data_IF_060104183771
#
_entry.id   IF_060104183771
#
_cell.length_a   1.000
_cell.length_b   1.000
_cell.length_c   1.000
_cell.angle_alpha   90.00
_cell.angle_beta   90.00
_cell.angle_gamma   90.00
#
_symmetry.space_group_name_H-M   'P 1'
#
loop_
_entity.id
_entity.type
_entity.pdbx_description
1 polymer ?
#
# COMPACT_ATOMS: atom_id res chain seq x y z
N UNK A 1 -10.19 4.22 -6.70
CA UNK A 1 -10.07 5.21 -5.30
C UNK A 1 -10.81 5.84 -5.25
N UNK A 2 -10.65 6.87 -4.41
CA UNK A 2 -11.08 8.41 -3.72
C UNK A 2 -10.70 9.75 -3.90
N UNK A 3 -8.85 9.49 -4.35
CA UNK A 3 -8.42 10.63 -3.97
C UNK A 3 -8.69 11.48 -4.59
N UNK A 4 -8.55 12.80 -4.32
CA UNK A 4 -9.32 13.90 -4.30
C UNK A 4 -8.57 15.55 -4.11
N UNK A 5 -7.99 16.33 -4.72
CA UNK A 5 -7.16 17.67 -4.32
C UNK A 5 -6.40 17.06 -2.88
N UNK A 6 -5.04 16.55 -3.06
CA UNK A 6 -4.46 16.34 -1.91
C UNK A 6 -4.75 15.67 -0.91
N UNK A 7 -6.07 14.54 -1.31
CA UNK A 7 -6.02 13.50 -0.18
C UNK A 7 -5.59 12.23 -0.73
N UNK A 8 -4.66 12.21 -1.25
CA UNK A 8 -3.93 10.94 -2.15
C UNK A 8 -3.35 9.71 -1.05
N UNK A 9 -3.78 8.35 -1.08
CA UNK A 9 -3.58 7.18 -0.52
C UNK A 9 -2.80 6.32 -1.20
N UNK A 10 -2.19 6.46 -2.05
CA UNK A 10 -1.45 5.68 -3.19
C UNK A 10 -1.19 4.16 -2.76
N UNK A 11 -1.61 3.17 -3.54
CA UNK A 11 -1.47 1.94 -3.44
C UNK A 11 -0.45 1.39 -4.26
N UNK A 12 0.41 0.23 -4.25
CA UNK A 12 1.31 -0.65 -5.60
C UNK A 12 0.17 -1.60 -6.23
N UNK A 13 0.23 -1.55 -7.35
CA UNK A 13 -0.37 -2.80 -8.12
C UNK A 13 0.72 -3.71 -8.26
N UNK A 14 0.25 -5.30 -7.86
CA UNK A 14 1.26 -5.87 -8.62
C UNK A 14 0.39 -6.99 -9.61
N UNK A 15 0.72 -7.84 -10.02
CA UNK A 15 0.36 -8.63 -11.26
C UNK A 15 0.59 -9.78 -11.59
N UNK A 16 0.12 -11.06 -11.86
CA UNK A 16 0.23 -12.36 -11.69
C UNK A 16 -0.30 -12.84 -12.65
N UNK A 17 0.27 -14.02 -13.64
CA UNK A 17 -0.33 -15.00 -14.41
C UNK A 17 -0.69 -16.27 -13.66
N UNK A 18 -1.58 -17.15 -14.56
CA UNK A 18 -1.88 -18.24 -14.06
C UNK A 18 -1.82 -18.71 -14.57
N UNK A 19 -0.70 -19.60 -14.58
CA UNK A 19 0.31 -20.65 -15.70
C UNK A 19 0.05 -21.48 -15.46
N UNK A 20 -0.34 -22.58 -14.77
CA UNK A 20 -1.50 -23.44 -14.93
C UNK A 20 -2.66 -23.58 -14.97
N UNK A 21 -3.64 -22.42 -14.83
CA UNK A 21 -4.54 -22.45 -15.40
C UNK A 21 -5.85 -23.04 -14.32
N UNK A 22 -5.35 -22.90 -12.90
CA UNK A 22 -6.42 -23.24 -12.45
C UNK A 22 -6.99 -22.27 -11.28
N UNK A 23 -6.90 -20.91 -11.37
CA UNK A 23 -8.09 -20.07 -11.12
C UNK A 23 -7.81 -19.13 -9.87
N UNK A 24 -6.17 -19.76 -9.18
CA UNK A 24 -5.76 -19.35 -8.10
C UNK A 24 -4.44 -18.75 -8.12
N UNK A 25 -4.18 -17.83 -7.78
CA UNK A 25 -2.05 -17.46 -7.01
C UNK A 25 -1.53 -18.55 -6.97
N UNK A 26 -0.75 -19.11 -7.22
CA UNK A 26 -0.18 -20.25 -6.38
C UNK A 26 0.98 -19.25 -6.22
N UNK A 27 1.93 -20.24 -5.42
CA UNK A 27 3.03 -19.46 -4.56
C UNK A 27 4.28 -19.63 -5.51
N UNK A 28 4.04 -20.62 -6.31
CA UNK A 28 5.73 -21.02 -7.46
C UNK A 28 5.03 -19.93 -8.57
N UNK A 29 4.12 -18.94 -8.72
CA UNK A 29 3.62 -17.86 -9.54
C UNK A 29 3.94 -17.08 -9.44
N UNK A 30 5.30 -15.99 -9.67
CA UNK A 30 5.36 -14.82 -9.73
C UNK A 30 4.79 -13.58 -9.68
N UNK A 31 4.95 -12.32 -8.43
CA UNK A 31 3.83 -11.35 -8.75
C UNK A 31 5.29 -10.55 -9.19
N UNK A 32 4.79 -9.59 -10.07
CA UNK A 32 5.23 -8.46 -10.84
C UNK A 32 5.13 -7.04 -10.12
N UNK A 33 5.82 -6.01 -9.68
CA UNK A 33 5.41 -5.10 -9.32
C UNK A 33 5.07 -3.97 -10.69
N UNK A 34 3.94 -3.28 -10.78
CA UNK A 34 3.99 -2.17 -11.65
C UNK A 34 4.59 -1.02 -11.09
N UNK A 35 5.83 -0.82 -11.90
CA UNK A 35 6.89 0.30 -11.71
C UNK A 35 6.61 1.82 -12.06
N UNK A 36 5.99 2.07 -11.06
CA UNK A 36 5.40 3.62 -11.17
C UNK A 36 6.10 4.84 -11.36
N UNK A 37 5.88 6.24 -10.98
CA UNK A 37 6.87 7.43 -11.61
C UNK A 37 7.85 7.21 -10.16
N UNK A 38 7.92 6.92 -9.04
CA UNK A 38 8.12 6.94 -7.69
C UNK A 38 9.47 5.32 -7.39
N UNK A 39 9.33 4.48 -8.51
CA UNK A 39 10.15 3.59 -8.26
C UNK A 39 11.47 3.57 -8.67
N UNK A 40 11.80 4.10 -9.26
CA UNK A 40 13.56 4.50 -9.00
C UNK A 40 13.92 5.97 -8.23
N UNK A 41 12.95 6.34 -7.56
CA UNK A 41 13.43 7.17 -6.35
C UNK A 41 13.39 6.90 -5.32
N UNK A 42 15.23 7.83 -4.79
CA UNK A 42 16.04 7.36 -3.81
C UNK A 42 15.70 6.81 -2.62
N UNK A 43 14.04 7.79 -2.13
CA UNK A 43 13.46 7.36 -1.17
C UNK A 43 12.39 6.37 -1.04
N UNK A 44 12.26 5.37 -2.08
CA UNK A 44 11.45 4.49 -2.28
C UNK A 44 12.19 2.94 -2.11
N UNK A 45 11.53 2.16 -1.00
CA UNK A 45 12.57 1.45 -0.41
C UNK A 45 12.11 0.00 -1.05
N UNK A 46 12.75 -0.23 -1.41
CA UNK A 46 12.12 -2.16 -2.34
C UNK A 46 12.36 -3.07 -1.37
N UNK A 47 11.50 -4.07 -0.99
CA UNK A 47 11.99 -5.27 -0.37
C UNK A 47 11.38 -4.48 1.05
N UNK A 48 10.78 -3.92 1.39
CA UNK A 48 10.61 -3.48 2.90
C UNK A 48 9.68 -4.40 3.41
N UNK A 49 10.24 -4.64 4.35
CA UNK A 49 9.34 -5.57 5.69
C UNK A 49 8.62 -4.68 7.00
N UNK A 50 7.38 -4.79 7.19
CA UNK A 50 6.78 -4.37 8.44
C UNK A 50 6.14 -5.85 9.10
N UNK A 51 5.78 -5.42 10.66
CA UNK A 51 5.51 -6.52 11.51
C UNK A 51 4.96 -5.82 12.25
N UNK A 52 3.37 -6.06 11.91
CA UNK A 52 2.43 -5.52 13.48
C UNK A 52 2.52 -6.12 14.45
N UNK A 53 2.31 -5.85 15.18
CA UNK A 53 1.66 -6.85 16.49
C UNK A 53 0.58 -6.93 17.18
N UNK A 54 -0.16 -7.82 17.46
CA UNK A 54 -1.10 -7.84 18.49
C UNK A 54 -1.19 -7.08 19.66
N UNK A 55 -1.71 -6.38 19.86
CA UNK A 55 -2.36 -5.76 21.07
C UNK A 55 -2.50 -6.34 21.97
N UNK A 56 -2.07 -6.10 23.35
CA UNK A 56 -2.79 -6.33 24.63
C UNK A 56 -2.74 -5.71 26.00
N UNK A 57 -4.43 -5.51 26.22
CA UNK A 57 -5.47 -6.60 25.44
C UNK A 57 -6.17 -6.43 23.98
N UNK A 58 -6.01 -7.26 23.75
CA UNK A 58 -7.08 -7.75 22.14
C UNK A 58 -8.18 -7.05 22.39
N UNK A 59 -8.27 -6.13 20.94
CA UNK A 59 -9.43 -5.55 20.95
C UNK A 59 -10.47 -4.41 21.88
N UNK A 60 -9.29 -3.73 22.58
CA UNK A 60 -9.64 -2.43 23.05
C UNK A 60 -8.90 -1.10 22.42
N UNK A 61 -9.70 -1.08 21.42
CA UNK A 61 -9.11 0.92 21.04
C UNK A 61 -7.52 1.11 20.91
N UNK A 62 -6.75 -0.13 21.37
CA UNK A 62 -5.01 0.10 21.39
C UNK A 62 -4.53 0.60 19.91
N UNK A 63 -3.24 1.11 20.26
CA UNK A 63 -2.22 1.31 19.20
C UNK A 63 -1.77 0.10 18.44
N UNK A 64 -1.86 0.12 17.77
CA UNK A 64 -1.11 -1.18 16.41
C UNK A 64 0.51 -0.91 16.60
N UNK A 65 1.10 -1.43 17.28
CA UNK A 65 2.56 -1.34 17.55
C UNK A 65 3.36 -1.94 16.05
N UNK A 66 4.10 -1.54 15.52
CA UNK A 66 5.10 -2.14 14.46
C UNK A 66 6.64 -2.04 14.39
N UNK A 67 7.23 -3.07 13.91
CA UNK A 67 8.84 -2.55 13.58
C UNK A 67 9.07 -3.24 12.08
N UNK A 68 9.89 -2.53 11.48
CA UNK A 68 10.60 -2.88 9.98
C UNK A 68 11.82 -3.18 9.97
N UNK A 69 12.34 -3.54 8.86
CA UNK A 69 13.59 -4.24 8.07
C UNK A 69 14.02 -3.02 8.29
N UNK A 70 13.77 -1.57 8.55
CA UNK A 70 14.64 -0.31 8.26
C UNK A 70 15.44 -0.47 9.77
N UNK A 71 14.86 -0.64 11.02
CA UNK A 71 15.47 -0.86 12.33
C UNK A 71 14.71 0.39 12.78
N UNK A 72 13.06 0.64 12.29
CA UNK A 72 12.38 1.58 12.52
C UNK A 72 11.48 0.82 13.59
N UNK A 73 10.62 1.77 14.33
CA UNK A 73 9.69 1.06 15.39
C UNK A 73 8.94 2.03 15.18
N UNK A 74 7.05 2.00 15.64
CA UNK A 74 6.10 2.96 15.84
C UNK A 74 5.34 2.43 16.21
N UNK A 75 3.82 3.00 15.91
CA UNK A 75 2.39 2.57 16.25
C UNK A 75 1.82 3.09 15.25
N UNK A 76 0.71 2.45 15.06
CA UNK A 76 -0.73 2.84 13.85
C UNK A 76 -1.42 3.16 15.30
N UNK A 77 -1.93 4.81 15.16
CA UNK A 77 -2.72 5.16 16.36
C UNK A 77 -4.48 4.81 15.89
N UNK A 78 -4.89 4.41 17.62
CA UNK A 78 -6.02 4.10 17.23
C UNK A 78 -7.10 5.50 17.16
N UNK A 79 -7.86 5.28 16.09
CA UNK A 79 -8.75 6.98 16.08
C UNK A 79 -9.89 6.91 17.01
N UNK A 80 -10.26 8.16 18.01
CA UNK A 80 -10.97 8.26 18.96
C UNK A 80 -12.26 7.83 18.56
N UNK A 81 -12.93 8.37 17.53
CA UNK A 81 -14.12 8.29 16.97
C UNK A 81 -14.19 7.66 15.61
N UNK A 82 -13.11 6.41 15.44
CA UNK A 82 -13.72 5.27 14.34
C UNK A 82 -14.64 4.18 15.46
N UNK A 83 -15.73 3.41 14.45
CA UNK A 83 -16.28 2.60 15.32
C UNK A 83 -15.97 1.59 15.41
N UNK A 84 -14.87 0.77 15.30
CA UNK A 84 -14.32 -0.43 15.10
C UNK A 84 -13.80 -0.30 16.71
N UNK A 85 -13.78 -1.62 16.96
CA UNK A 85 -13.32 -1.97 18.49
C UNK A 85 -11.48 -2.43 18.66
N UNK A 86 -11.32 -2.84 17.52
CA UNK A 86 -9.90 -3.08 17.15
C UNK A 86 -9.59 -2.63 15.58
N UNK A 87 -8.34 -2.31 15.84
CA UNK A 87 -7.80 -2.24 14.49
C UNK A 87 -6.36 -3.44 13.93
N UNK A 88 -6.49 -4.57 15.13
CA UNK A 88 -5.93 -5.38 14.18
C UNK A 88 -7.01 -6.74 13.87
N UNK A 89 -7.25 -7.29 12.52
CA UNK A 89 -7.88 -7.92 11.98
C UNK A 89 -8.41 -8.95 13.28
N UNK A 90 -8.85 -9.39 13.39
CA UNK A 90 -10.17 -10.69 14.15
C UNK A 90 -9.90 -11.75 13.71
N UNK A 91 -10.02 -11.66 12.11
CA UNK A 91 -9.44 -13.65 11.41
C UNK A 91 -8.29 -13.64 11.55
N UNK A 92 -7.08 -12.56 11.77
CA UNK A 92 -5.93 -13.21 12.13
C UNK A 92 -5.56 -13.83 13.17
N UNK A 93 -5.44 -15.31 13.53
CA UNK A 93 -5.15 -15.68 14.57
C UNK A 93 -3.36 -15.64 15.27
N UNK A 94 -2.83 -15.32 14.88
CA UNK A 94 -1.19 -14.92 14.86
C UNK A 94 -1.30 -13.86 15.60
N UNK A 95 -0.03 -13.62 16.72
CA UNK A 95 -0.13 -12.39 17.56
C UNK A 95 1.10 -11.39 16.77
N UNK A 96 1.55 -12.05 15.01
CA UNK A 96 2.43 -10.80 14.61
C UNK A 96 2.04 -10.87 12.64
N UNK A 97 1.64 -10.07 12.58
CA UNK A 97 1.18 -9.64 10.82
C UNK A 97 2.07 -8.90 10.00
N UNK A 98 2.55 -9.91 9.03
CA UNK A 98 3.61 -8.95 8.49
C UNK A 98 3.15 -9.05 6.92
N UNK A 99 4.21 -7.76 6.09
CA UNK A 99 4.08 -7.44 4.95
C UNK A 99 5.40 -7.47 4.13
N UNK A 100 5.48 -7.87 3.29
CA UNK A 100 6.66 -7.10 2.43
C UNK A 100 6.40 -6.66 1.05
N UNK A 101 6.84 -5.52 0.83
CA UNK A 101 6.56 -5.11 -0.81
C UNK A 101 7.41 -3.82 -1.01
N UNK A 102 7.31 -2.87 -1.86
CA UNK A 102 7.80 -1.42 -1.92
C UNK A 102 7.30 -0.77 -1.08
N UNK A 103 7.72 0.07 -0.72
CA UNK A 103 7.29 1.68 0.30
C UNK A 103 8.07 2.88 -0.44
N UNK A 104 6.72 3.28 -0.51
CA UNK A 104 7.28 4.78 -1.14
C UNK A 104 7.67 5.90 -0.19
N UNK A 105 7.72 7.12 -0.34
CA UNK A 105 7.90 8.46 0.43
C UNK A 105 6.72 8.97 1.07
N UNK A 106 6.47 8.92 2.24
CA UNK A 106 5.56 9.90 2.75
C UNK A 106 5.62 11.17 2.45
N UNK A 107 4.17 11.76 2.02
CA UNK A 107 4.24 12.66 1.13
C UNK A 107 2.97 13.71 2.26
N UNK A 108 2.57 13.29 3.47
CA UNK A 108 2.07 14.10 4.48
C UNK A 108 2.37 15.23 4.57
N UNK A 109 1.82 16.62 4.59
CA UNK A 109 2.11 17.43 5.37
C UNK A 109 1.31 18.33 5.98
N UNK A 110 1.78 19.01 6.99
CA UNK A 110 0.90 19.75 7.76
C UNK A 110 0.93 21.27 7.24
N UNK A 111 -0.16 21.78 6.58
CA UNK A 111 -0.42 23.00 6.42
C UNK A 111 -1.47 23.96 6.76
N UNK A 112 -1.44 24.62 7.88
CA UNK A 112 -2.37 25.96 8.10
C UNK A 112 -3.68 25.17 9.56
N UNK A 113 -2.69 23.98 9.99
CA UNK A 113 -4.12 23.32 10.71
C UNK A 113 -4.66 22.54 9.98
N UNK A 114 -4.30 22.05 8.72
CA UNK A 114 -4.99 20.96 7.89
C UNK A 114 -3.82 20.41 7.52
N UNK A 115 -4.12 18.70 7.07
CA UNK A 115 -3.60 18.14 6.57
C UNK A 115 -3.30 17.87 4.95
N UNK A 116 -2.88 17.30 4.37
CA UNK A 116 -2.53 17.67 2.94
C UNK A 116 -1.47 16.36 2.36
N UNK A 117 -2.21 15.24 1.78
CA UNK A 117 -1.86 14.16 0.97
C UNK A 117 -1.28 14.20 -0.52
N UNK A 118 -0.84 15.03 -0.96
CA UNK A 118 -0.10 14.99 -2.47
C UNK A 118 0.30 13.96 -2.52
N UNK A 119 -0.30 13.66 -4.23
CA UNK A 119 -0.16 12.27 -4.75
C UNK A 119 1.07 12.38 -5.50
N UNK A 120 1.44 11.02 -6.21
CA UNK A 120 2.40 11.02 -6.92
C UNK A 120 2.28 11.10 -8.66
N UNK A 121 2.90 11.22 -9.34
CA UNK A 121 2.74 11.57 -10.81
C UNK A 121 1.61 10.65 -11.46
N UNK A 122 2.27 9.54 -11.65
CA UNK A 122 1.23 7.94 -12.07
C UNK A 122 2.18 6.85 -11.73
N UNK A 123 1.06 5.55 -12.40
CA UNK A 123 1.38 4.41 -11.70
C UNK A 123 1.09 3.91 -10.46
N UNK A 124 0.28 4.71 -9.70
CA UNK A 124 -0.40 4.01 -8.31
C UNK A 124 -1.98 3.97 -8.25
N UNK A 125 -2.70 3.35 -7.55
CA UNK A 125 -3.65 3.35 -7.46
C UNK A 125 -4.32 4.13 -6.15
N UNK A 126 -5.08 5.19 -6.09
CA UNK A 126 -5.89 6.00 -5.16
C UNK A 126 -5.43 7.22 -4.99
N UNK A 127 -4.20 7.38 -6.12
CA UNK A 127 -3.64 8.39 -6.39
C UNK A 127 -3.26 10.13 -6.98
N UNK A 128 -4.30 9.68 -7.74
CA UNK A 128 -5.01 10.64 -8.82
C UNK A 128 -6.70 10.52 -8.27
N UNK A 129 -7.15 12.26 -8.80
CA UNK A 129 -8.55 11.74 -8.57
C UNK A 129 -9.13 11.42 -10.00
N UNK A 130 -10.29 10.29 -9.68
CA UNK A 130 -10.72 9.86 -10.79
C UNK A 130 -11.26 10.77 -11.85
N UNK A 131 -11.34 11.97 -12.12
CA UNK A 131 -11.70 12.68 -13.13
C UNK A 131 -10.35 12.81 -13.47
N UNK A 132 -9.27 12.88 -13.41
CA UNK A 132 -8.37 12.95 -13.81
C UNK A 132 -8.04 11.63 -15.62
N UNK A 133 -7.17 11.48 -16.55
CA UNK A 133 -7.05 10.88 -17.54
C UNK A 133 -6.94 9.67 -17.20
N UNK A 134 -6.54 8.81 -18.51
CA UNK A 134 -6.49 7.20 -18.10
C UNK A 134 -4.78 7.67 -18.06
N UNK A 135 -3.94 8.75 -19.49
CA UNK A 135 -2.47 8.76 -18.59
C UNK A 135 -2.13 8.97 -17.20
N UNK A 136 -2.54 9.46 -16.42
CA UNK A 136 -2.68 9.35 -15.09
C UNK A 136 -3.21 7.79 -14.10
N UNK A 137 -4.12 7.83 -14.52
CA UNK A 137 -4.74 6.44 -13.88
C UNK A 137 -4.61 5.01 -13.78
N UNK A 138 -4.44 5.10 -15.34
CA UNK A 138 -4.15 4.14 -16.05
C UNK A 138 -3.04 3.33 -15.62
N UNK A 139 -3.23 2.08 -16.02
CA UNK A 139 -2.05 1.11 -15.77
C UNK A 139 -1.21 0.35 -16.40
N UNK A 140 0.08 0.42 -16.96
CA UNK A 140 0.42 -0.59 -18.43
C UNK A 140 1.05 -1.70 -17.91
N UNK A 141 0.72 -2.79 -18.24
CA UNK A 141 1.68 -4.40 -17.96
C UNK A 141 3.06 -4.41 -18.53
N UNK A 142 3.27 -3.69 -19.24
CA UNK A 142 4.75 -3.09 -19.95
C UNK A 142 5.65 -2.46 -18.54
N UNK A 143 5.29 -2.22 -17.87
CA UNK A 143 5.59 -1.93 -16.47
C UNK A 143 6.11 -2.49 -15.79
N UNK A 144 5.52 -3.88 -15.69
CA UNK A 144 6.18 -4.88 -14.42
C UNK A 144 7.02 -5.16 -14.70
N UNK A 145 7.81 -5.11 -13.43
CA UNK A 145 9.42 -5.31 -13.02
C UNK A 145 9.48 -7.01 -12.26
N UNK A 146 10.39 -7.51 -12.14
CA UNK A 146 10.90 -8.65 -11.61
C UNK A 146 11.17 -8.08 -9.93
N UNK A 147 11.41 -9.10 -9.17
CA UNK A 147 12.09 -8.91 -7.58
C UNK A 147 13.69 -8.55 -7.77
N UNK A 148 14.12 -8.05 -8.74
CA UNK A 148 15.63 -7.15 -8.80
C UNK A 148 15.41 -6.18 -9.88
N UNK A 149 14.02 -6.01 -9.96
CA UNK A 149 14.07 -4.67 -10.91
C UNK A 149 14.11 -4.45 -12.14
N UNK A 150 14.21 -5.85 -12.72
CA UNK A 150 14.35 -5.84 -14.51
C UNK A 150 12.78 -6.01 -14.83
N UNK A 151 12.96 -5.09 -15.82
CA UNK A 151 11.91 -5.12 -16.70
C UNK A 151 11.55 -6.58 -17.28
N UNK A 152 10.06 -6.85 -17.07
CA UNK A 152 9.08 -7.77 -17.40
C UNK A 152 8.36 -8.08 -18.17
N UNK A 153 8.36 -8.70 -19.71
CA UNK A 153 7.47 -8.74 -20.79
C UNK A 153 6.06 -9.79 -20.23
N UNK A 154 5.02 -9.18 -20.30
CA UNK A 154 3.64 -9.92 -19.81
C UNK A 154 2.69 -9.48 -20.99
N UNK A 155 2.29 -10.79 -21.77
CA UNK A 155 1.56 -11.34 -22.74
C UNK A 155 -0.07 -10.69 -22.15
N UNK A 156 -0.44 -10.88 -20.73
CA UNK A 156 -1.36 -11.18 -20.27
C UNK A 156 -1.38 -11.08 -18.93
N UNK A 157 -2.48 -10.72 -18.09
CA UNK A 157 -2.60 -10.71 -16.91
C UNK A 157 -3.27 -11.66 -16.58
N UNK A 158 -3.43 -12.49 -14.88
CA UNK A 158 -4.57 -13.11 -14.36
C UNK A 158 -5.23 -12.80 -13.32
N UNK A 159 -4.26 -11.96 -12.70
CA UNK A 159 -4.46 -11.83 -10.74
C UNK A 159 -4.01 -10.13 -11.06
N UNK A 160 -4.84 -9.62 -10.19
CA UNK A 160 -3.92 -8.14 -9.70
C UNK A 160 -3.98 -7.99 -7.73
N UNK A 161 -3.14 -7.53 -7.55
CA UNK A 161 -2.94 -7.47 -6.21
C UNK A 161 -2.75 -5.89 -5.82
N UNK A 162 -3.23 -5.85 -4.77
CA UNK A 162 -2.53 -3.93 -3.97
C UNK A 162 -2.41 -3.90 -3.11
N UNK A 163 -1.96 -2.85 -2.84
CA UNK A 163 -1.69 -3.11 -0.93
C UNK A 163 -0.63 -1.67 -0.97
N UNK A 164 -1.50 -0.70 0.14
CA UNK A 164 -0.57 0.60 0.73
C UNK A 164 0.67 0.89 0.61
N UNK A 165 0.94 1.59 -0.33
CA UNK A 165 2.46 2.08 -0.58
C UNK A 165 3.45 3.49 0.54
N UNK A 166 2.74 3.79 1.03
CA UNK A 166 3.15 4.74 2.15
C UNK A 166 2.80 3.95 3.81
N UNK A 167 3.74 4.92 4.50
CA UNK A 167 3.43 4.47 6.10
C UNK A 167 3.50 5.84 6.89
N UNK A 168 2.01 6.32 7.02
CA UNK A 168 1.84 7.66 7.23
C UNK A 168 0.14 7.81 8.08
N UNK A 169 0.40 8.88 9.03
CA UNK A 169 -0.93 9.38 9.27
C UNK A 169 -0.97 10.73 9.24
N UNK A 170 -2.57 10.87 9.00
CA UNK A 170 -2.73 12.52 8.65
C UNK A 170 -3.03 13.42 10.06
N UNK A 171 -2.59 13.09 11.34
CA UNK A 171 -3.32 13.49 12.24
C UNK A 171 -4.21 12.87 12.69
N UNK A 172 -5.63 14.05 13.18
CA UNK A 172 -6.54 13.06 13.96
C UNK A 172 -7.48 12.79 12.77
N UNK A 173 -6.84 12.47 11.34
CA UNK A 173 -7.79 11.99 10.54
C UNK A 173 -7.08 9.94 10.88
N UNK A 174 -5.91 9.86 11.32
CA UNK A 174 -5.51 8.75 11.29
C UNK A 174 -4.32 7.93 10.33
N UNK A 175 -4.11 6.96 10.55
CA UNK A 175 -3.42 6.14 9.32
C UNK A 175 -4.44 6.61 7.67
N UNK A 176 -3.07 6.26 6.86
CA UNK A 176 -3.67 6.71 5.54
C UNK A 176 -3.56 5.44 4.63
N UNK A 177 -4.99 4.77 4.17
CA UNK A 177 -5.14 3.58 3.66
C UNK A 177 -5.57 3.77 2.46
N UNK A 178 -5.26 2.97 1.42
CA UNK A 178 -5.72 2.61 -0.03
C UNK A 178 -6.62 2.33 -0.32
N UNK A 179 -7.48 3.04 -0.98
CA UNK A 179 -9.03 2.89 -1.14
C UNK A 179 -9.42 2.59 -2.57
N UNK A 180 -9.68 1.02 -2.94
CA UNK A 180 -9.90 0.76 -4.31
C UNK A 180 -11.24 0.25 -4.31
N UNK A 181 -11.96 0.22 -5.74
CA UNK A 181 -13.13 -0.59 -5.69
C UNK A 181 -13.20 -1.25 -6.98
N UNK A 182 -13.20 -3.01 -7.28
CA UNK A 182 -13.07 -4.20 -8.13
C UNK A 182 -14.81 -4.09 -8.51
#
# INVERSE_FOLDING_TARGET
GNAYNNSSEPGIVMVCQDLNKNGRPDADEPWYELAGSEYNNAATIHNYEITYYRPEPDGLKSNIRWTDNQGKEGVITHIPFATQSTMYPLWITDNTLKFKGTKLANTVVEASGFYQLPGFNWGYIDNQSNAETIDKNGFKIDWAVDENGNPVHLNTIDFIKVYTAQLQEAGSLGETSTDFAG
#
